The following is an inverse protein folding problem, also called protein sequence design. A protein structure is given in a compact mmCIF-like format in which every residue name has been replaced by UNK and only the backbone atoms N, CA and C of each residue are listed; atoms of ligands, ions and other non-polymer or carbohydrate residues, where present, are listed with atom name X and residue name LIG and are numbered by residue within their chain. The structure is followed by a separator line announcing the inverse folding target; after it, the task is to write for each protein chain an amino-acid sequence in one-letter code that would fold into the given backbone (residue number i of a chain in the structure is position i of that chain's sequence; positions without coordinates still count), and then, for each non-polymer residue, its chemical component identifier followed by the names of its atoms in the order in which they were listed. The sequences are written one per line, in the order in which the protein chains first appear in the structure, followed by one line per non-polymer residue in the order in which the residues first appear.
data_IF_286346342587
#
_entry.id   IF_286346342587
#
_cell.length_a   1.000
_cell.length_b   1.000
_cell.length_c   1.000
_cell.angle_alpha   90.00
_cell.angle_beta   90.00
_cell.angle_gamma   90.00
#
_symmetry.space_group_name_H-M   'P 1'
#
loop_
_entity.id
_entity.type
_entity.pdbx_description
1 polymer ?
#
# COMPACT_ATOMS: atom_id res chain seq x y z
N UNK A 1 -45.18 -3.04 -28.96
CA UNK A 1 -43.65 -2.01 -29.57
C UNK A 1 -42.65 -1.80 -28.15
N UNK A 2 -41.76 -2.32 -27.49
CA UNK A 2 -41.23 -2.34 -26.78
C UNK A 2 -39.61 -1.92 -27.26
N UNK A 3 -39.66 -0.57 -26.29
CA UNK A 3 -38.34 0.01 -26.41
C UNK A 3 -37.14 -0.67 -25.51
N UNK A 4 -36.46 -0.88 -25.96
CA UNK A 4 -35.49 -1.83 -25.63
C UNK A 4 -33.97 -0.39 -25.29
N UNK A 5 -34.25 -0.07 -23.42
CA UNK A 5 -33.20 0.78 -23.36
C UNK A 5 -31.93 0.52 -22.63
N UNK A 6 -31.08 -0.02 -24.19
CA UNK A 6 -29.91 -0.48 -23.87
C UNK A 6 -28.82 1.01 -22.74
N UNK A 7 -28.34 0.64 -22.15
CA UNK A 7 -27.69 2.01 -21.22
C UNK A 7 -26.48 1.53 -21.59
N UNK A 8 -25.55 2.51 -22.66
CA UNK A 8 -24.47 2.16 -22.77
C UNK A 8 -23.58 2.32 -21.39
N UNK A 9 -22.83 1.28 -20.49
CA UNK A 9 -22.13 2.32 -20.05
C UNK A 9 -20.77 2.42 -20.35
N UNK A 10 -20.42 4.07 -20.13
CA UNK A 10 -19.96 4.68 -20.61
C UNK A 10 -18.48 4.17 -19.39
N UNK A 11 -16.91 3.38 -20.33
CA UNK A 11 -15.53 3.20 -19.98
C UNK A 11 -15.60 3.81 -18.81
N UNK A 12 -15.42 3.76 -17.54
CA UNK A 12 -14.67 4.35 -16.42
C UNK A 12 -13.55 4.84 -16.88
N UNK A 13 -13.01 6.13 -16.37
CA UNK A 13 -11.45 6.91 -17.03
C UNK A 13 -10.66 5.83 -16.19
N UNK A 14 -9.45 4.97 -16.81
CA UNK A 14 -8.49 3.94 -16.74
C UNK A 14 -7.43 4.83 -15.33
N UNK A 15 -8.13 4.52 -14.34
CA UNK A 15 -7.34 4.81 -13.22
C UNK A 15 -5.90 4.05 -13.51
N UNK A 16 -4.73 4.45 -13.47
CA UNK A 16 -3.51 3.98 -13.57
C UNK A 16 -3.89 3.37 -12.38
N UNK A 17 -2.96 1.61 -12.60
CA UNK A 17 -3.18 0.81 -11.75
C UNK A 17 -2.31 1.15 -10.55
N UNK A 18 -2.49 1.12 -9.19
CA UNK A 18 -1.66 1.29 -7.87
C UNK A 18 -0.29 0.32 -7.94
N UNK A 19 0.81 0.84 -8.26
CA UNK A 19 2.08 -0.03 -8.47
C UNK A 19 2.59 0.57 -7.04
N UNK A 20 3.73 -0.36 -6.85
CA UNK A 20 4.69 -0.47 -5.65
C UNK A 20 5.98 0.50 -6.12
N UNK A 21 5.77 1.58 -5.09
CA UNK A 21 7.10 2.87 -5.16
C UNK A 21 8.37 2.56 -4.47
N UNK A 22 9.80 2.56 -4.81
CA UNK A 22 10.85 2.54 -4.43
C UNK A 22 11.62 4.03 -4.36
N UNK A 23 12.09 4.83 -2.80
CA UNK A 23 12.32 5.86 -2.99
C UNK A 23 13.76 5.61 -3.16
N UNK A 24 14.74 6.03 -4.18
CA UNK A 24 16.06 6.11 -4.39
C UNK A 24 16.16 7.66 -3.84
N UNK A 25 17.17 7.35 -2.70
CA UNK A 25 17.64 8.47 -1.72
C UNK A 25 19.64 8.78 -1.76
N UNK A 26 20.01 9.88 -2.50
CA UNK A 26 21.15 10.39 -2.57
C UNK A 26 21.85 9.19 -3.28
N UNK A 27 21.66 8.37 -4.36
CA UNK A 27 22.12 7.15 -5.33
C UNK A 27 23.10 8.33 -6.47
N UNK A 28 23.91 8.00 -6.68
CA UNK A 28 24.70 8.29 -7.81
C UNK A 28 23.65 8.21 -9.46
N UNK A 29 23.87 8.79 -10.28
CA UNK A 29 23.46 8.84 -11.31
C UNK A 29 23.19 7.26 -12.19
N UNK A 30 24.26 6.86 -12.17
CA UNK A 30 24.43 5.09 -12.78
C UNK A 30 24.00 4.39 -11.87
N UNK A 31 23.80 4.34 -10.48
CA UNK A 31 23.19 3.75 -9.69
C UNK A 31 21.91 4.00 -9.85
N UNK A 32 21.55 4.81 -9.83
CA UNK A 32 19.69 4.94 -10.27
C UNK A 32 19.74 4.66 -11.37
N UNK A 33 19.75 4.64 -12.36
CA UNK A 33 19.22 4.17 -13.79
C UNK A 33 19.47 2.70 -13.31
N UNK A 34 20.67 2.31 -13.63
CA UNK A 34 20.91 1.16 -12.95
C UNK A 34 19.35 0.10 -11.90
N UNK A 35 19.02 0.84 -10.91
CA UNK A 35 18.32 0.39 -9.84
C UNK A 35 16.84 0.75 -11.02
N UNK A 36 16.54 1.80 -11.43
CA UNK A 36 15.12 1.85 -11.95
C UNK A 36 15.21 0.53 -12.97
N UNK A 37 15.61 0.43 -13.89
CA UNK A 37 15.67 -1.10 -14.68
C UNK A 37 15.85 -2.12 -14.23
N UNK A 38 15.78 -2.36 -12.88
CA UNK A 38 15.97 -3.44 -12.17
C UNK A 38 14.81 -4.17 -11.56
N UNK A 39 13.74 -2.40 -11.02
CA UNK A 39 13.20 -2.40 -9.99
C UNK A 39 11.68 -2.21 -11.18
N UNK A 40 11.89 -1.97 -12.75
CA UNK A 40 10.95 -2.11 -13.68
C UNK A 40 10.47 -3.05 -14.04
N UNK A 41 11.55 -4.28 -14.17
CA UNK A 41 11.26 -5.54 -14.36
C UNK A 41 10.15 -6.56 -13.69
N UNK A 42 10.23 -5.61 -12.41
CA UNK A 42 8.97 -6.57 -11.39
C UNK A 42 8.09 -5.83 -11.66
N UNK A 43 8.00 -4.66 -12.39
CA UNK A 43 6.59 -3.46 -12.00
C UNK A 43 6.51 -2.63 -11.16
N UNK A 44 8.03 -2.47 -10.50
CA UNK A 44 7.66 -1.65 -8.99
C UNK A 44 8.15 -0.29 -9.91
N UNK A 45 8.04 0.56 -9.67
CA UNK A 45 8.29 2.10 -9.72
C UNK A 45 9.15 2.51 -9.30
N UNK A 46 9.98 3.38 -9.63
CA UNK A 46 11.22 3.89 -8.63
C UNK A 46 10.81 5.61 -8.55
N UNK A 47 11.23 6.50 -7.69
CA UNK A 47 10.78 7.73 -7.08
C UNK A 47 12.13 8.43 -7.01
N UNK A 48 12.50 9.20 -7.78
CA UNK A 48 13.92 9.99 -7.17
C UNK A 48 13.33 10.80 -5.97
N UNK A 49 14.45 11.30 -4.94
CA UNK A 49 14.11 11.85 -3.60
C UNK A 49 15.39 12.34 -3.48
N UNK A 50 15.95 13.45 -3.47
CA UNK A 50 17.58 13.86 -3.75
C UNK A 50 17.12 15.21 -3.08
N UNK A 51 16.06 15.73 -2.43
CA UNK A 51 16.10 17.18 -1.15
C UNK A 51 14.92 16.51 -0.38
N UNK A 52 14.90 17.06 0.70
CA UNK A 52 14.13 16.35 2.18
C UNK A 52 13.32 15.33 1.92
N UNK A 53 14.25 14.19 1.81
CA UNK A 53 14.26 12.88 2.01
C UNK A 53 13.40 12.53 3.45
N UNK A 54 13.88 12.88 4.29
CA UNK A 54 13.75 12.84 5.69
C UNK A 54 12.31 13.21 6.00
N UNK A 55 11.59 14.04 5.09
CA UNK A 55 10.22 14.46 5.08
C UNK A 55 9.46 14.36 4.28
N UNK A 56 9.93 13.50 3.16
CA UNK A 56 9.27 12.90 2.26
C UNK A 56 8.77 11.83 2.51
N UNK A 57 9.80 10.44 3.46
CA UNK A 57 9.46 9.34 4.33
C UNK A 57 8.53 9.55 5.13
N UNK A 58 8.26 11.00 5.60
CA UNK A 58 6.98 10.83 7.13
C UNK A 58 5.86 10.59 6.05
N UNK A 59 5.71 11.31 5.02
CA UNK A 59 4.60 12.17 4.21
C UNK A 59 4.29 11.52 3.30
N UNK A 60 4.85 10.42 2.47
CA UNK A 60 4.59 9.62 1.39
C UNK A 60 4.75 8.74 1.92
N UNK A 61 3.85 7.73 0.83
CA UNK A 61 4.40 6.11 1.38
C UNK A 61 4.78 5.80 0.20
N UNK A 62 6.31 4.79 0.73
CA UNK A 62 6.57 3.58 0.30
C UNK A 62 6.71 2.32 0.35
N UNK A 63 6.84 1.36 -0.66
CA UNK A 63 7.24 -0.01 0.10
C UNK A 63 8.67 -0.52 0.09
N UNK A 64 9.45 0.27 -0.57
CA UNK A 64 11.02 0.41 -0.38
C UNK A 64 11.81 1.83 -0.38
N UNK A 65 13.00 1.77 0.05
CA UNK A 65 14.04 2.94 -0.37
C UNK A 65 15.48 2.32 0.17
N UNK A 66 16.23 2.91 -1.54
CA UNK A 66 17.27 2.34 -1.50
C UNK A 66 18.48 3.79 -1.29
N UNK A 67 19.27 3.72 -0.16
CA UNK A 67 19.66 5.10 0.14
C UNK A 67 21.09 4.41 0.29
N UNK A 68 22.16 5.53 0.04
CA UNK A 68 23.42 5.77 -0.65
C UNK A 68 23.92 5.96 1.47
N UNK A 69 24.61 5.38 2.10
CA UNK A 69 25.61 5.19 3.23
C UNK A 69 26.08 6.63 3.29
N UNK A 70 26.04 7.44 3.20
CA UNK A 70 26.44 8.54 3.42
C UNK A 70 26.45 9.47 4.76
N UNK A 71 27.32 10.42 5.13
CA UNK A 71 26.74 11.29 6.37
C UNK A 71 25.24 12.01 5.96
N UNK A 72 24.57 11.43 7.02
CA UNK A 72 23.19 11.80 7.12
C UNK A 72 22.05 11.16 6.39
N UNK A 73 22.29 9.92 6.16
CA UNK A 73 21.42 8.56 5.60
C UNK A 73 21.06 7.89 6.96
N UNK A 74 21.61 8.13 8.54
CA UNK A 74 20.87 8.05 9.56
C UNK A 74 19.41 9.00 9.96
N UNK A 75 19.48 10.34 9.80
CA UNK A 75 18.02 10.94 9.57
C UNK A 75 16.98 10.31 8.79
N UNK A 76 17.61 9.80 7.34
CA UNK A 76 16.61 9.19 6.62
C UNK A 76 15.86 7.96 6.88
N UNK A 77 17.01 6.92 7.67
CA UNK A 77 16.51 5.27 7.93
C UNK A 77 15.55 6.47 9.37
N UNK A 78 16.14 6.98 10.03
CA UNK A 78 15.24 6.86 11.43
C UNK A 78 13.79 7.56 11.13
N UNK A 79 13.87 8.69 9.68
CA UNK A 79 12.61 9.07 9.64
C UNK A 79 11.26 8.09 8.54
N UNK A 80 12.21 7.08 8.17
CA UNK A 80 11.30 5.75 7.68
C UNK A 80 11.03 5.37 8.89
N UNK A 81 11.73 4.43 9.58
CA UNK A 81 11.39 3.84 10.71
C UNK A 81 10.43 4.26 11.93
N UNK A 82 10.48 5.55 11.90
CA UNK A 82 9.34 6.33 12.78
C UNK A 82 8.15 6.58 12.09
N UNK A 83 8.04 6.92 10.65
CA UNK A 83 6.97 6.98 9.88
C UNK A 83 5.83 5.93 10.84
N UNK A 84 4.58 6.49 10.63
CA UNK A 84 3.37 5.70 10.61
C UNK A 84 3.24 4.52 9.31
N UNK A 85 3.14 5.01 8.14
CA UNK A 85 2.93 4.36 7.22
C UNK A 85 4.05 3.28 6.32
N UNK A 86 5.91 4.07 6.53
CA UNK A 86 7.01 3.52 6.08
C UNK A 86 8.11 2.31 6.77
N UNK A 87 7.30 2.10 8.07
CA UNK A 87 8.22 1.95 9.65
C UNK A 87 8.35 0.43 9.02
N UNK A 88 7.70 -0.07 7.76
CA UNK A 88 8.33 -1.52 7.64
C UNK A 88 8.82 -1.25 6.43
N UNK A 89 9.10 -0.59 5.60
CA UNK A 89 9.53 -0.42 4.04
C UNK A 89 10.69 -1.34 3.73
N UNK A 90 10.61 -1.85 2.97
CA UNK A 90 12.04 -2.92 2.51
C UNK A 90 13.19 -1.69 2.29
N UNK A 91 14.47 -1.77 3.37
CA UNK A 91 15.48 -0.77 3.47
C UNK A 91 16.78 -1.47 2.56
N UNK A 92 16.91 -1.08 1.83
CA UNK A 92 18.31 -0.70 0.56
C UNK A 92 19.24 -0.40 0.88
N UNK A 93 20.44 -0.47 1.35
CA UNK A 93 21.91 0.50 1.49
C UNK A 93 22.95 0.28 0.66
N UNK A 94 23.06 1.37 -0.54
CA UNK A 94 24.17 1.36 -1.05
C UNK A 94 25.69 1.63 -0.86
N UNK A 95 26.75 1.58 -1.03
CA UNK A 95 28.20 1.39 -0.70
C UNK A 95 28.22 1.31 0.77
N UNK A 96 29.11 2.43 1.21
CA UNK A 96 29.51 1.84 2.64
C UNK A 96 30.87 0.94 3.09
N UNK A 97 31.53 1.23 4.46
CA UNK A 97 32.38 0.04 4.65
C UNK A 97 31.36 -0.93 5.53
N UNK A 98 32.19 -2.24 6.23
CA UNK A 98 31.84 -2.78 7.17
C UNK A 98 30.99 -2.16 8.23
N UNK A 99 31.86 -1.22 8.78
CA UNK A 99 31.37 -1.11 10.03
C UNK A 99 30.52 0.37 9.96
N UNK A 100 29.95 1.17 8.80
CA UNK A 100 28.67 1.54 8.27
C UNK A 100 27.84 0.55 8.35
N UNK A 101 28.16 -0.69 7.91
CA UNK A 101 26.91 -1.40 7.94
C UNK A 101 27.03 -1.77 9.50
N UNK A 102 27.18 -2.11 10.36
CA UNK A 102 26.91 -2.00 11.81
C UNK A 102 26.50 -1.19 12.25
N UNK A 103 27.01 -0.03 12.25
CA UNK A 103 26.46 1.21 12.54
C UNK A 103 24.83 1.39 12.23
N UNK A 104 24.62 0.93 10.82
CA UNK A 104 23.10 1.33 10.52
C UNK A 104 22.16 -0.24 10.77
N UNK A 105 22.94 -1.36 11.45
CA UNK A 105 21.82 -2.38 11.63
C UNK A 105 20.97 -2.17 12.07
N UNK A 106 21.00 -0.92 13.35
CA UNK A 106 19.64 -1.24 14.13
C UNK A 106 18.73 -0.80 13.36
N UNK A 107 18.55 -0.19 12.02
CA UNK A 107 17.43 0.36 11.33
C UNK A 107 16.75 -0.29 10.44
N UNK A 108 17.24 -2.01 10.75
CA UNK A 108 17.04 -3.00 10.07
C UNK A 108 17.21 -3.30 8.38
N UNK A 109 18.67 -2.97 7.68
CA UNK A 109 18.95 -2.90 6.57
C UNK A 109 18.36 -4.30 6.41
N UNK A 110 17.62 -4.65 4.95
CA UNK A 110 16.91 -5.77 3.95
C UNK A 110 17.91 -6.30 3.25
N UNK A 111 18.60 -5.49 2.40
CA UNK A 111 19.64 -5.87 1.86
C UNK A 111 20.72 -5.12 1.03
N UNK A 112 21.87 -5.34 1.32
CA UNK A 112 23.06 -3.72 0.78
C UNK A 112 23.36 -4.42 -0.34
N UNK A 113 23.68 -3.47 -1.79
CA UNK A 113 24.34 -3.58 -2.41
C UNK A 113 25.25 -2.75 -2.73
N UNK A 114 26.58 -3.83 -3.15
CA UNK A 114 28.19 -3.17 -3.41
C UNK A 114 28.05 -2.19 -4.53
N UNK A 115 29.37 -1.67 -3.56
CA UNK A 115 29.67 -0.42 -5.21
C UNK A 115 31.31 -1.09 -5.37
N UNK A 116 31.07 -0.59 -6.74
CA UNK A 116 30.65 -0.37 -8.06
C UNK A 116 29.45 -1.33 -8.27
N UNK A 117 28.35 -0.67 -8.35
CA UNK A 117 26.68 -1.09 -8.47
C UNK A 117 27.18 -2.46 -10.12
N UNK A 118 26.83 -3.15 -10.35
CA UNK A 118 26.80 -4.68 -11.67
C UNK A 118 25.26 -4.60 -11.70
N UNK A 119 24.98 -4.87 -12.89
CA UNK A 119 23.46 -5.42 -13.25
C UNK A 119 23.45 -6.57 -12.93
N UNK A 120 24.11 -7.84 -12.75
CA UNK A 120 23.81 -8.62 -12.53
C UNK A 120 23.46 -9.04 -11.15
N UNK A 121 24.44 -8.31 -10.57
CA UNK A 121 24.28 -8.56 -8.73
C UNK A 121 23.25 -7.79 -8.42
N UNK A 122 22.78 -6.57 -8.84
CA UNK A 122 21.61 -5.56 -8.58
C UNK A 122 20.30 -6.70 -8.82
N UNK A 123 20.31 -7.48 -10.19
CA UNK A 123 19.09 -8.30 -10.40
C UNK A 123 19.05 -9.18 -9.62
N UNK A 124 20.17 -9.79 -9.43
CA UNK A 124 19.95 -10.98 -8.29
C UNK A 124 18.95 -10.30 -6.74
N UNK A 125 19.70 -9.57 -6.34
CA UNK A 125 19.46 -8.68 -5.23
C UNK A 125 17.92 -8.33 -5.67
N UNK A 126 17.38 -7.70 -6.20
CA UNK A 126 16.21 -7.16 -6.46
C UNK A 126 14.78 -8.18 -6.60
N UNK A 127 15.71 -9.18 -7.37
CA UNK A 127 14.79 -10.22 -7.20
C UNK A 127 14.58 -11.34 -6.58
N UNK A 128 15.62 -11.40 -5.45
CA UNK A 128 15.35 -11.90 -3.84
C UNK A 128 14.92 -11.42 -3.04
N UNK A 129 14.29 -10.07 -3.21
CA UNK A 129 13.70 -9.14 -2.31
C UNK A 129 12.31 -8.65 -2.63
N UNK A 130 11.92 -8.48 -4.15
CA UNK A 130 10.56 -7.81 -4.82
C UNK A 130 9.67 -8.39 -4.25
N UNK A 131 9.59 -9.70 -3.67
CA UNK A 131 8.00 -10.17 -2.98
C UNK A 131 8.07 -9.62 -1.52
N UNK A 132 9.23 -8.91 -1.14
CA UNK A 132 9.11 -8.50 0.39
C UNK A 132 8.52 -7.17 0.05
N UNK A 133 8.86 -5.81 -1.08
CA UNK A 133 8.17 -4.90 -1.51
C UNK A 133 6.71 -5.26 -2.05
N UNK A 134 6.54 -6.15 -2.60
CA UNK A 134 4.96 -6.13 -2.77
C UNK A 134 4.03 -7.08 -1.87
N UNK A 135 4.60 -7.69 -0.68
CA UNK A 135 4.00 -7.73 0.26
C UNK A 135 3.93 -6.55 0.89
N UNK A 136 4.55 -5.64 1.33
CA UNK A 136 4.51 -4.01 1.83
C UNK A 136 3.35 -3.81 1.56
N UNK A 137 3.28 -3.59 0.09
CA UNK A 137 2.67 -3.45 -1.43
C UNK A 137 0.73 -3.44 -0.95
N UNK A 138 0.67 -4.73 -0.77
CA UNK A 138 -0.60 -5.29 -0.43
C UNK A 138 -1.20 -4.77 0.91
N UNK A 139 -0.19 -4.69 1.72
CA UNK A 139 -0.54 -4.28 3.16
C UNK A 139 -1.54 -2.82 3.05
N UNK A 140 -0.85 -1.83 2.43
CA UNK A 140 -1.66 -0.68 2.13
C UNK A 140 -2.22 -0.13 0.92
N UNK A 141 -1.95 -1.52 -0.14
CA UNK A 141 -2.98 -1.08 -1.57
C UNK A 141 -4.62 -0.88 -0.85
N UNK A 142 -5.18 0.23 -1.63
CA UNK A 142 -6.80 0.23 -1.37
C UNK A 142 -7.25 0.50 -3.36
N UNK A 143 -8.23 -0.46 -3.03
CA UNK A 143 -8.76 -0.95 -4.61
C UNK A 143 -10.06 0.22 -4.83
N UNK A 144 -9.70 1.26 -5.52
CA UNK A 144 -11.36 1.70 -5.46
C UNK A 144 -12.71 0.89 -6.34
N UNK A 145 -13.40 0.43 -5.31
CA UNK A 145 -14.17 -0.29 -5.69
C UNK A 145 -15.61 0.54 -5.50
N UNK A 146 -16.80 0.52 -6.54
CA UNK A 146 -17.55 1.06 -6.27
C UNK A 146 -19.05 -0.13 -6.10
N UNK A 147 -19.42 -0.39 -4.48
CA UNK A 147 -20.52 -1.63 -4.45
C UNK A 147 -21.10 -1.54 -3.41
N UNK A 148 -22.80 -1.63 -3.58
CA UNK A 148 -23.48 -1.56 -2.10
C UNK A 148 -23.00 -2.01 -0.85
N UNK A 149 -23.14 -1.74 0.14
CA UNK A 149 -23.16 -2.00 1.26
C UNK A 149 -24.12 -1.95 2.31
N UNK A 150 -24.84 -2.88 2.97
CA UNK A 150 -26.07 -3.22 3.68
C UNK A 150 -24.61 -2.85 5.35
N UNK A 151 -24.92 -1.97 6.03
CA UNK A 151 -24.28 -1.79 7.65
C UNK A 151 -25.40 -1.82 8.70
N UNK A 152 -24.71 -2.66 9.12
CA UNK A 152 -25.82 -2.89 10.77
C UNK A 152 -24.65 -2.44 12.05
N UNK A 153 -24.87 -1.61 13.09
CA UNK A 153 -24.49 -1.71 13.87
C UNK A 153 -25.18 -2.31 15.07
N UNK A 154 -24.28 -2.84 16.23
CA UNK A 154 -24.38 -3.55 17.33
C UNK A 154 -25.80 -3.06 18.01
N UNK A 155 -26.46 -2.03 17.82
CA UNK A 155 -27.75 -1.49 18.20
C UNK A 155 -28.78 -1.93 17.50
N UNK A 156 -28.69 -2.42 16.43
CA UNK A 156 -29.64 -2.69 15.19
C UNK A 156 -29.60 -2.16 14.43
N UNK A 157 -29.50 -0.52 14.18
CA UNK A 157 -29.63 0.31 13.50
C UNK A 157 -29.08 -0.08 11.73
N UNK A 158 -29.68 -0.03 10.55
CA UNK A 158 -29.64 -0.10 9.73
C UNK A 158 -29.41 0.77 8.50
N UNK A 159 -28.39 0.75 7.97
CA UNK A 159 -28.28 1.74 6.34
C UNK A 159 -27.72 1.19 5.71
N UNK A 160 -27.94 1.79 4.04
CA UNK A 160 -27.18 1.61 2.99
C UNK A 160 -25.97 2.58 2.95
N UNK A 161 -25.34 2.04 2.26
CA UNK A 161 -23.76 2.90 1.88
C UNK A 161 -22.91 2.09 0.72
N UNK A 162 -22.53 2.84 -0.20
CA UNK A 162 -21.67 2.31 -1.48
C UNK A 162 -20.13 2.44 -0.93
N UNK A 163 -19.35 1.36 -1.41
CA UNK A 163 -17.79 1.34 -0.97
C UNK A 163 -17.50 2.98 -1.97
N UNK A 164 -16.28 3.07 -1.72
CA UNK A 164 -15.32 3.88 -2.17
C UNK A 164 -14.21 3.56 -2.63
N UNK A 165 -13.28 2.60 -1.60
CA UNK A 165 -12.54 1.94 -1.78
C UNK A 165 -12.28 0.55 -0.64
N UNK A 166 -11.61 -0.52 -1.29
CA UNK A 166 -10.94 -1.82 0.02
C UNK A 166 -9.87 -1.86 0.03
N UNK A 167 -9.31 -2.36 1.22
CA UNK A 167 -8.17 -2.97 1.80
C UNK A 167 -8.11 -4.35 2.32
N UNK A 168 -7.44 -4.74 2.49
CA UNK A 168 -6.88 -6.13 3.52
C UNK A 168 -7.83 -5.65 5.38
N UNK A 169 -7.60 -4.40 5.21
CA UNK A 169 -7.94 -4.18 6.77
C UNK A 169 -9.18 -3.42 6.87
N UNK A 170 -9.74 -2.78 5.93
CA UNK A 170 -11.04 -2.07 5.80
C UNK A 170 -11.55 -1.67 4.34
N UNK A 171 -12.59 -0.89 4.81
CA UNK A 171 -13.50 -0.13 3.67
C UNK A 171 -13.84 1.24 4.11
N UNK A 172 -13.97 2.35 3.38
CA UNK A 172 -14.16 3.58 3.11
C UNK A 172 -15.66 3.07 2.20
N UNK A 173 -16.59 4.04 3.15
CA UNK A 173 -17.50 3.70 2.64
C UNK A 173 -18.27 5.57 2.59
N UNK A 174 -19.50 5.75 1.54
CA UNK A 174 -20.18 7.04 1.35
C UNK A 174 -21.30 6.81 1.80
N UNK A 175 -22.24 7.75 2.41
CA UNK A 175 -23.60 7.30 3.09
C UNK A 175 -23.84 8.91 3.18
N UNK A 176 -25.65 9.23 3.14
CA UNK A 176 -26.08 10.30 3.70
C UNK A 176 -26.11 10.58 5.35
N UNK A 177 -26.35 9.22 5.47
CA UNK A 177 -26.53 8.97 7.32
C UNK A 177 -25.46 9.36 8.03
N UNK A 178 -25.31 9.08 9.38
CA UNK A 178 -24.36 9.33 9.99
C UNK A 178 -24.18 8.23 10.83
N UNK A 179 -22.52 7.88 11.13
CA UNK A 179 -22.04 6.65 11.79
C UNK A 179 -21.12 7.42 12.73
N UNK A 180 -21.35 7.18 14.14
CA UNK A 180 -20.07 8.09 14.76
C UNK A 180 -19.26 6.80 14.70
N UNK A 181 -17.82 7.83 14.98
CA UNK A 181 -16.52 7.03 15.45
C UNK A 181 -16.62 6.14 16.58
N UNK A 182 -16.04 4.77 16.34
CA UNK A 182 -15.91 4.07 17.46
C UNK A 182 -17.16 2.89 17.41
N UNK A 183 -18.11 3.33 16.75
CA UNK A 183 -19.28 2.35 16.32
C UNK A 183 -19.10 0.82 16.04
N UNK A 184 -19.07 -0.24 16.18
CA UNK A 184 -19.14 -1.16 16.22
C UNK A 184 -19.95 -1.87 15.00
N UNK A 185 -19.70 -2.19 13.83
CA UNK A 185 -20.84 -2.57 12.78
C UNK A 185 -20.38 -4.23 12.25
N UNK A 186 -21.31 -4.68 11.54
CA UNK A 186 -21.49 -5.91 10.92
C UNK A 186 -21.07 -5.08 9.16
N UNK A 187 -20.32 -4.92 8.32
CA UNK A 187 -20.80 -4.64 6.95
C UNK A 187 -20.96 -5.38 6.12
N UNK A 188 -21.89 -5.86 5.24
CA UNK A 188 -22.48 -7.07 3.97
C UNK A 188 -22.10 -6.49 2.71
N UNK A 189 -21.54 -6.75 2.03
CA UNK A 189 -21.07 -6.39 0.31
C UNK A 189 -20.71 -7.78 -0.63
N UNK A 190 -21.09 -7.40 -1.62
CA UNK A 190 -20.37 -8.34 -2.98
C UNK A 190 -19.48 -7.81 -3.97
N UNK A 191 -18.40 -8.82 -4.23
CA UNK A 191 -17.43 -8.50 -4.91
C UNK A 191 -17.85 -9.67 -5.95
N UNK A 192 -17.33 -8.96 -7.59
CA UNK A 192 -17.43 -9.38 -8.93
C UNK A 192 -17.06 -11.04 -9.26
N UNK A 193 -16.31 -11.61 -8.20
CA UNK A 193 -15.83 -13.27 -7.93
C UNK A 193 -16.33 -13.72 -6.95
N UNK A 194 -16.85 -13.34 -5.80
CA UNK A 194 -17.04 -13.85 -4.59
C UNK A 194 -18.49 -13.78 -3.73
N UNK A 195 -18.70 -14.85 -3.64
CA UNK A 195 -20.59 -14.35 -3.24
C UNK A 195 -20.64 -13.49 -1.68
N UNK A 196 -21.65 -12.70 -1.31
CA UNK A 196 -21.88 -12.05 -0.60
C UNK A 196 -20.75 -11.99 0.64
N UNK A 197 -19.94 -10.86 1.34
CA UNK A 197 -19.27 -11.46 2.80
C UNK A 197 -19.63 -10.27 3.30
N UNK A 198 -19.99 -10.80 4.48
CA UNK A 198 -20.09 -10.17 6.06
C UNK A 198 -18.94 -9.81 6.61
N UNK A 199 -18.26 -8.90 7.10
CA UNK A 199 -17.77 -8.54 8.22
C UNK A 199 -17.85 -7.99 9.03
N UNK A 200 -17.28 -8.44 10.49
CA UNK A 200 -17.29 -7.13 11.44
C UNK A 200 -16.18 -6.31 11.44
N UNK A 201 -16.16 -5.38 11.82
CA UNK A 201 -15.37 -3.75 11.95
C UNK A 201 -15.79 -2.80 13.43
N UNK A 202 -15.09 -1.26 13.01
CA UNK A 202 -15.24 -0.52 13.79
C UNK A 202 -15.18 0.67 12.97
N UNK A 203 -16.04 1.66 12.97
CA UNK A 203 -15.84 3.09 12.41
C UNK A 203 -14.50 3.88 12.98
N UNK A 204 -13.79 4.36 12.47
CA UNK A 204 -12.09 4.83 13.01
C UNK A 204 -12.53 6.01 12.43
N UNK A 205 -12.87 6.52 11.14
CA UNK A 205 -13.26 7.71 10.82
C UNK A 205 -14.07 8.23 10.29
N UNK A 206 -14.74 9.41 10.36
CA UNK A 206 -16.11 10.05 9.70
C UNK A 206 -15.59 11.52 9.06
N UNK A 207 -15.98 11.79 8.16
CA UNK A 207 -16.15 12.92 7.17
C UNK A 207 -17.80 13.35 7.01
N UNK A 208 -18.37 14.09 6.50
CA UNK A 208 -19.77 14.46 6.29
C UNK A 208 -20.22 13.88 5.43
N UNK A 209 -20.00 13.14 4.29
CA UNK A 209 -20.68 11.94 3.59
C UNK A 209 -19.95 10.62 3.17
N UNK A 210 -18.75 10.57 4.28
CA UNK A 210 -18.21 8.99 4.65
C UNK A 210 -17.92 9.02 5.71
N UNK A 211 -17.81 7.90 6.00
CA UNK A 211 -16.76 6.98 7.51
C UNK A 211 -15.64 6.03 6.99
N UNK A 212 -14.66 5.36 7.38
CA UNK A 212 -13.98 4.28 7.90
C UNK A 212 -14.10 3.15 8.23
N UNK A 213 -14.81 1.74 7.84
CA UNK A 213 -14.75 1.22 9.28
C UNK A 213 -13.40 0.56 8.85
N UNK A 214 -12.82 -0.19 10.27
CA UNK A 214 -11.61 -1.18 10.18
C UNK A 214 -12.12 -2.41 10.55
N UNK A 215 -11.79 -3.24 9.85
CA UNK A 215 -12.06 -4.92 9.89
C UNK A 215 -11.30 -5.39 11.11
N UNK A 216 -12.57 -6.05 12.04
CA UNK A 216 -11.90 -6.81 12.88
C UNK A 216 -11.22 -7.36 12.78
N UNK A 217 -9.91 -7.50 13.61
CA UNK A 217 -8.48 -8.66 12.77
C UNK A 217 -8.82 -9.95 13.87
N UNK A 218 -9.79 -10.21 14.77
CA UNK A 218 -10.17 -12.14 14.85
C UNK A 218 -11.51 -12.09 13.57
N UNK A 219 -12.29 -11.67 12.94
CA UNK A 219 -12.73 -12.16 11.93
C UNK A 219 -12.27 -12.66 10.93
N UNK A 220 -12.33 -14.16 10.87
CA UNK A 220 -11.52 -15.13 9.87
C UNK A 220 -12.37 -14.69 8.42
N UNK A 221 -13.50 -14.14 8.62
CA UNK A 221 -14.44 -13.77 7.25
C UNK A 221 -13.58 -12.70 6.46
N UNK A 222 -12.83 -12.19 6.74
CA UNK A 222 -11.77 -10.67 6.39
C UNK A 222 -10.64 -11.55 5.31
N UNK A 223 -10.68 -13.15 6.08
CA UNK A 223 -9.74 -13.92 5.32
C UNK A 223 -9.88 -13.99 3.25
N UNK A 224 -11.19 -14.10 3.38
CA UNK A 224 -11.83 -13.84 1.95
C UNK A 224 -11.48 -12.25 0.57
N UNK A 225 -11.54 -11.55 1.85
CA UNK A 225 -11.58 -10.13 1.08
C UNK A 225 -10.26 -10.24 0.89
N UNK A 226 -9.10 -10.83 1.54
CA UNK A 226 -8.06 -10.31 1.64
C UNK A 226 -7.04 -10.96 0.37
N UNK A 227 -7.90 -12.37 0.25
CA UNK A 227 -7.60 -13.26 -0.92
C UNK A 227 -7.79 -12.85 -2.11
N UNK A 228 -8.72 -12.56 -2.13
CA UNK A 228 -9.69 -11.48 -3.33
C UNK A 228 -8.77 -10.46 -3.76
N UNK A 229 -8.67 -9.29 -2.82
CA UNK A 229 -7.47 -8.33 -3.21
C UNK A 229 -6.06 -8.47 -3.55
N UNK A 230 -5.75 -9.49 -2.91
CA UNK A 230 -4.15 -10.43 -3.50
C UNK A 230 -4.69 -11.05 -5.15
N UNK A 231 -5.45 -11.37 -5.61
CA UNK A 231 -5.76 -11.96 -6.17
C UNK A 231 -5.81 -10.62 -7.70
N UNK A 232 -6.37 -9.97 -7.18
CA UNK A 232 -6.95 -8.60 -8.01
C UNK A 232 -5.75 -7.58 -8.59
N UNK A 233 -4.74 -8.03 -7.76
CA UNK A 233 -3.40 -6.79 -7.42
C UNK A 233 -2.50 -7.75 -8.39
N UNK A 234 -2.79 -9.21 -8.80
CA UNK A 234 -1.57 -10.03 -9.05
C UNK A 234 -2.11 -10.31 -10.79
N UNK A 235 -3.09 -9.49 -11.54
CA UNK A 235 -3.90 -9.73 -12.45
C UNK A 235 -3.58 -8.03 -13.12
#
# INVERSE_FOLDING_TARGET
MQKSFATALSPAPSRKKATARVALVDLKESSRYLLTECFRQFGIETVLVSTNAAERLRKEKFEACAINLVPGAEKVMEAARTSPSNSRLVLYALGGTAHDTMRYSKYGINAMFQEPLERPAAMKLVRATHMLVLHEFRRYARIPIMTDVTVVSNDGHRLSASSIDLSSGGMSLKTSEDMPSGTNVEISFSLLTLPRVAVRGSVTWRKTKSFGVRFDASDDRRRKVKEWIDAYLEN
#
